data_IF_807143762989
#
_entry.id   IF_807143762989
#
_cell.length_a   1.000
_cell.length_b   1.000
_cell.length_c   1.000
_cell.angle_alpha   90.00
_cell.angle_beta   90.00
_cell.angle_gamma   90.00
#
_symmetry.space_group_name_H-M   'P 1'
#
loop_
_entity.id
_entity.type
_entity.pdbx_description
1 polymer ?
#
# COMPACT_ATOMS: atom_id res chain seq x y z
N UNK A 1 -7.55 -7.92 1.97
CA UNK A 1 -6.45 -7.94 3.27
C UNK A 1 -5.49 -9.40 3.29
N UNK A 2 -4.99 -9.60 3.96
CA UNK A 2 -3.69 -10.68 3.98
C UNK A 2 -3.73 -11.22 4.84
N UNK A 3 -3.35 -13.02 5.30
CA UNK A 3 -3.02 -13.37 6.45
C UNK A 3 -1.20 -13.91 5.92
N UNK A 4 -0.81 -13.74 7.30
CA UNK A 4 0.40 -13.76 7.55
C UNK A 4 0.83 -14.91 8.42
N UNK A 5 1.53 -16.07 8.86
CA UNK A 5 2.41 -16.56 9.97
C UNK A 5 3.73 -16.45 9.64
N UNK A 6 4.61 -15.70 10.35
CA UNK A 6 5.92 -14.93 10.34
C UNK A 6 5.72 -14.22 9.15
N UNK A 7 6.57 -14.81 8.26
CA UNK A 7 6.87 -14.10 6.80
C UNK A 7 6.32 -14.74 5.57
N UNK A 8 5.45 -15.70 6.03
CA UNK A 8 4.67 -16.96 5.15
C UNK A 8 3.37 -16.28 5.12
N UNK A 9 2.96 -16.02 3.73
CA UNK A 9 1.63 -15.90 3.39
C UNK A 9 0.34 -16.98 3.61
N UNK A 10 -0.58 -17.03 4.17
CA UNK A 10 -1.68 -18.24 4.41
C UNK A 10 -2.49 -17.77 3.75
N UNK A 11 -2.55 -19.38 2.67
CA UNK A 11 -3.15 -19.27 1.53
C UNK A 11 -4.25 -20.10 2.04
N UNK A 12 -5.18 -20.41 1.20
CA UNK A 12 -6.10 -21.58 1.28
C UNK A 12 -7.64 -21.07 2.05
N UNK A 13 -7.58 -20.17 2.47
CA UNK A 13 -8.48 -19.36 3.87
C UNK A 13 -10.16 -19.43 2.61
N UNK A 14 -10.65 -20.00 3.04
CA UNK A 14 -12.22 -19.25 2.75
C UNK A 14 -13.06 -18.82 3.76
N UNK A 15 -14.27 -18.05 3.25
CA UNK A 15 -15.14 -17.34 3.58
C UNK A 15 -15.46 -17.40 5.03
N UNK A 16 -15.76 -18.86 5.41
CA UNK A 16 -15.87 -19.10 6.53
C UNK A 16 -15.29 -19.48 7.80
N UNK A 17 -13.91 -19.05 7.27
CA UNK A 17 -12.34 -18.75 8.16
C UNK A 17 -12.43 -17.45 8.60
N UNK A 18 -13.30 -16.55 8.26
CA UNK A 18 -13.32 -15.29 8.72
C UNK A 18 -14.24 -14.60 9.34
N UNK A 19 -14.43 -13.08 10.36
CA UNK A 19 -15.01 -12.68 11.50
C UNK A 19 -14.71 -11.13 10.71
N UNK A 20 -15.71 -10.71 10.30
CA UNK A 20 -15.72 -9.08 10.34
C UNK A 20 -16.73 -8.56 10.83
N UNK A 21 -16.44 -7.60 11.72
CA UNK A 21 -16.57 -6.50 12.81
C UNK A 21 -16.93 -4.97 12.26
N UNK A 22 -17.99 -4.12 12.27
CA UNK A 22 -18.18 -2.82 12.19
C UNK A 22 -18.28 -2.73 13.49
N UNK A 23 -17.86 -1.46 13.88
CA UNK A 23 -18.11 -1.19 15.31
C UNK A 23 -18.35 -2.15 16.32
N UNK A 24 -17.83 -3.01 16.29
CA UNK A 24 -17.96 -4.36 17.07
C UNK A 24 -19.19 -5.17 16.97
N UNK A 25 -19.76 -4.59 16.04
CA UNK A 25 -20.78 -5.50 15.57
C UNK A 25 -20.48 -6.32 14.57
N UNK A 26 -21.11 -8.32 14.59
CA UNK A 26 -20.52 -9.05 13.88
C UNK A 26 -21.46 -8.48 12.24
N UNK A 27 -20.65 -7.97 11.33
CA UNK A 27 -21.13 -8.58 9.76
C UNK A 27 -21.29 -9.83 8.83
N UNK A 28 -22.46 -10.01 7.72
CA UNK A 28 -22.81 -11.14 7.07
C UNK A 28 -21.22 -10.79 6.02
N UNK A 29 -20.71 -11.73 5.94
CA UNK A 29 -19.75 -11.60 4.51
C UNK A 29 -20.72 -12.16 3.09
N UNK A 30 -20.63 -11.20 2.34
CA UNK A 30 -21.69 -11.25 0.93
C UNK A 30 -20.94 -11.50 -0.06
N UNK A 31 -19.98 -11.34 0.21
CA UNK A 31 -19.00 -12.02 -1.67
C UNK A 31 -17.47 -12.38 -1.00
N UNK A 32 -16.59 -12.83 -1.45
CA UNK A 32 -15.37 -13.36 -0.37
C UNK A 32 -14.51 -14.05 -2.34
N UNK A 33 -13.29 -12.94 -2.86
CA UNK A 33 -12.66 -13.74 -3.48
C UNK A 33 -11.20 -13.60 -3.13
N UNK A 34 -10.59 -14.47 -3.68
CA UNK A 34 -8.94 -14.63 -3.48
C UNK A 34 -8.05 -14.98 -4.97
N UNK A 35 -7.61 -13.89 -5.10
CA UNK A 35 -6.03 -13.66 -5.90
C UNK A 35 -6.95 -13.86 -7.51
N UNK A 36 -8.40 -14.00 -7.66
CA UNK A 36 -8.74 -13.80 -9.35
C UNK A 36 -8.74 -12.48 -10.01
N UNK A 37 -9.20 -11.72 -9.05
CA UNK A 37 -9.58 -10.10 -9.29
C UNK A 37 -8.48 -9.85 -9.91
N UNK A 38 -8.42 -9.23 -11.33
CA UNK A 38 -7.80 -8.25 -11.66
C UNK A 38 -6.77 -6.98 -10.68
N UNK A 39 -5.90 -6.97 -10.98
CA UNK A 39 -4.88 -5.58 -10.03
C UNK A 39 -4.59 -4.64 -10.97
N UNK A 40 -5.29 -3.30 -10.22
CA UNK A 40 -3.88 -1.93 -10.79
C UNK A 40 -3.18 -1.34 -10.02
N UNK A 41 -2.48 -1.87 -10.18
CA UNK A 41 -0.61 -1.52 -9.38
C UNK A 41 0.09 0.13 -9.41
N UNK A 42 -0.27 0.72 -8.64
CA UNK A 42 0.45 1.60 -9.07
C UNK A 42 2.06 1.77 -8.24
N UNK A 43 3.30 1.60 -8.88
CA UNK A 43 4.54 2.22 -8.13
C UNK A 43 5.05 3.59 -7.96
N UNK A 44 4.80 4.00 -6.65
CA UNK A 44 5.64 4.89 -5.78
C UNK A 44 7.10 5.27 -6.06
N UNK A 45 7.86 6.12 -6.97
CA UNK A 45 9.24 5.81 -6.08
C UNK A 45 9.45 7.35 -5.91
N UNK A 46 10.15 7.10 -4.67
CA UNK A 46 10.86 8.37 -4.15
C UNK A 46 12.12 8.56 -4.56
N UNK A 47 12.61 9.32 -5.54
CA UNK A 47 13.67 9.69 -6.09
C UNK A 47 14.46 10.70 -5.92
N UNK A 48 14.33 10.74 -4.71
CA UNK A 48 15.18 11.76 -3.48
C UNK A 48 16.88 10.87 -3.30
N UNK A 49 17.82 11.59 -3.62
CA UNK A 49 19.30 11.16 -3.86
C UNK A 49 19.61 9.99 -3.25
N UNK A 50 18.83 9.90 -1.46
CA UNK A 50 19.24 8.55 -1.29
C UNK A 50 19.02 7.23 -1.55
N UNK A 51 17.66 7.28 -2.47
CA UNK A 51 16.86 6.14 -3.32
C UNK A 51 17.63 5.43 -4.41
N UNK A 52 18.00 6.16 -5.25
CA UNK A 52 18.52 6.29 -6.33
C UNK A 52 19.11 4.83 -6.51
N UNK A 53 20.11 4.18 -5.25
CA UNK A 53 20.54 3.18 -5.81
C UNK A 53 19.48 1.89 -5.26
N UNK A 54 18.02 2.17 -4.82
CA UNK A 54 16.98 1.12 -4.28
C UNK A 54 16.58 1.04 -5.50
N UNK A 55 16.36 1.84 -5.78
CA UNK A 55 15.40 2.18 -7.44
C UNK A 55 16.15 1.06 -8.61
N UNK A 56 17.58 1.78 -8.73
CA UNK A 56 18.41 0.84 -9.39
C UNK A 56 18.84 -0.87 -9.26
N UNK A 57 18.51 -1.10 -7.92
CA UNK A 57 18.71 -2.38 -7.55
C UNK A 57 17.61 -3.15 -8.63
N UNK A 58 16.36 -2.41 -7.95
CA UNK A 58 14.88 -3.12 -8.22
C UNK A 58 14.74 -2.89 -9.86
N UNK A 59 15.35 -1.99 -10.54
CA UNK A 59 15.01 -2.40 -12.17
C UNK A 59 16.10 -3.35 -12.82
N UNK A 60 16.92 -3.77 -11.86
CA UNK A 60 17.30 -5.06 -12.17
C UNK A 60 16.64 -6.65 -12.38
N UNK A 61 15.83 -6.31 -11.40
CA UNK A 61 15.03 -7.82 -11.14
C UNK A 61 13.50 -7.54 -11.31
N UNK A 62 13.27 -6.19 -12.29
CA UNK A 62 11.63 -5.87 -11.99
C UNK A 62 11.37 -7.13 -12.75
N UNK A 63 11.57 -7.51 -14.11
CA UNK A 63 11.38 -7.90 -14.91
C UNK A 63 10.92 -9.51 -14.13
N UNK A 64 11.22 -9.79 -12.96
CA UNK A 64 11.11 -11.11 -12.76
C UNK A 64 10.09 -11.02 -11.40
N UNK A 65 10.15 -9.55 -11.11
CA UNK A 65 9.19 -9.15 -9.86
C UNK A 65 7.72 -9.12 -10.34
N UNK A 66 7.71 -8.45 -11.40
CA UNK A 66 6.70 -8.27 -12.21
C UNK A 66 5.64 -9.80 -12.74
N UNK A 67 6.52 -10.81 -13.28
CA UNK A 67 6.08 -11.67 -13.71
C UNK A 67 5.30 -12.89 -12.73
N UNK A 68 5.33 -12.31 -11.57
CA UNK A 68 3.89 -12.72 -10.40
C UNK A 68 2.79 -12.32 -10.56
N UNK A 69 2.35 -11.25 -11.35
CA UNK A 69 1.55 -10.49 -12.08
C UNK A 69 0.54 -11.47 -13.07
N UNK A 70 -0.85 -11.06 -13.34
CA UNK A 70 -1.41 -11.84 -13.92
C UNK A 70 -1.64 -10.99 -15.87
N UNK A 71 -1.95 -11.31 -16.77
CA UNK A 71 -2.30 -10.59 -18.34
C UNK A 71 -3.31 -9.42 -17.97
N UNK A 72 -3.98 -9.54 -16.83
CA UNK A 72 -5.24 -8.92 -16.61
C UNK A 72 -4.62 -7.85 -15.51
N UNK A 73 -3.96 -8.20 -14.97
CA UNK A 73 -3.34 -6.97 -14.03
C UNK A 73 -2.39 -5.54 -14.91
N UNK A 74 -2.43 -4.22 -14.34
CA UNK A 74 -2.15 -3.14 -15.49
C UNK A 74 -0.60 -2.01 -13.86
N UNK A 75 -0.07 -2.18 -14.19
CA UNK A 75 0.95 -1.27 -13.56
C UNK A 75 1.19 0.15 -14.03
N UNK A 76 0.96 1.20 -13.14
CA UNK A 76 1.31 2.45 -13.69
C UNK A 76 2.53 3.08 -12.66
N UNK A 77 3.19 3.87 -12.67
CA UNK A 77 4.79 4.12 -12.59
C UNK A 77 4.61 5.82 -12.23
N UNK A 78 4.92 6.42 -10.91
CA UNK A 78 4.78 7.43 -10.24
C UNK A 78 6.30 7.61 -9.39
N UNK A 79 6.54 8.92 -9.46
CA UNK A 79 7.90 9.02 -9.30
C UNK A 79 7.58 10.73 -8.49
N UNK A 80 8.62 10.75 -7.10
CA UNK A 80 8.12 12.18 -6.61
C UNK A 80 9.48 12.41 -5.88
N UNK A 81 9.46 13.70 -5.02
CA UNK A 81 10.41 14.13 -4.51
C UNK A 81 9.37 15.38 -3.60
N UNK A 82 9.84 16.77 -4.06
CA UNK A 82 9.24 17.70 -3.94
C UNK A 82 7.50 17.74 -4.46
N UNK A 83 7.83 17.53 -5.86
CA UNK A 83 6.89 16.96 -6.47
C UNK A 83 6.25 15.69 -6.79
N UNK A 84 5.14 15.43 -7.50
CA UNK A 84 4.61 14.14 -8.02
C UNK A 84 4.79 14.03 -9.69
N UNK A 85 5.02 13.11 -10.28
CA UNK A 85 5.16 13.04 -12.06
C UNK A 85 4.72 11.60 -12.06
N UNK A 86 3.77 11.60 -13.14
CA UNK A 86 3.17 9.86 -13.92
C UNK A 86 4.71 9.93 -14.64
N UNK A 87 5.26 8.65 -14.50
CA UNK A 87 6.21 8.03 -15.53
C UNK A 87 6.12 7.26 -16.73
N UNK A 88 4.65 6.63 -16.29
CA UNK A 88 4.07 5.67 -16.76
C UNK A 88 2.99 5.56 -16.54
N UNK A 89 1.47 5.69 -17.35
CA UNK A 89 0.39 5.51 -17.34
C UNK A 89 0.03 3.92 -16.89
N UNK A 90 -1.66 3.48 -16.51
CA UNK A 90 -1.74 1.95 -16.56
C UNK A 90 -1.54 1.23 -18.10
N UNK A 91 -0.78 0.02 -17.72
CA UNK A 91 -0.10 -0.55 -18.82
C UNK A 91 -0.69 -1.81 -18.52
N UNK A 92 -1.06 -2.73 -19.06
CA UNK A 92 -0.67 -4.44 -19.26
C UNK A 92 0.34 -4.93 -19.72
N UNK A 93 1.28 -4.23 -20.44
CA UNK A 93 2.23 -4.51 -21.27
C UNK A 93 4.09 -4.87 -19.99
N UNK A 94 3.72 -5.35 -18.85
CA UNK A 94 4.17 -5.78 -17.74
C UNK A 94 6.08 -5.92 -17.89
N UNK A 95 6.26 -6.43 -19.70
CA UNK A 95 7.84 -5.98 -19.76
C UNK A 95 8.39 -4.76 -20.08
N UNK A 96 7.02 -4.02 -20.81
CA UNK A 96 7.74 -2.53 -21.22
C UNK A 96 7.50 -1.90 -19.31
N UNK A 97 6.87 -2.36 -18.70
CA UNK A 97 6.95 -1.51 -17.04
C UNK A 97 7.89 -1.88 -16.82
N UNK A 98 8.07 -3.37 -16.46
CA UNK A 98 9.57 -3.46 -15.94
C UNK A 98 11.26 -2.80 -16.86
N UNK A 99 10.75 -2.14 -17.83
CA UNK A 99 11.56 -1.40 -18.55
C UNK A 99 11.88 -0.10 -18.42
N UNK A 100 10.47 0.55 -17.58
CA UNK A 100 10.19 1.91 -17.42
C UNK A 100 10.62 2.16 -16.26
N UNK A 101 10.55 1.28 -14.89
CA UNK A 101 11.47 1.34 -13.91
C UNK A 101 12.81 2.10 -13.55
N UNK A 102 13.46 1.17 -14.87
CA UNK A 102 14.95 1.82 -14.84
C UNK A 102 15.58 2.57 -15.26
N UNK A 103 14.56 3.61 -16.33
CA UNK A 103 14.09 5.03 -16.07
C UNK A 103 13.44 6.10 -15.30
N UNK A 104 12.79 5.91 -14.20
CA UNK A 104 12.41 5.93 -13.26
C UNK A 104 13.19 7.57 -12.84
N UNK A 105 14.25 6.83 -12.20
CA UNK A 105 15.38 7.86 -11.52
C UNK A 105 16.01 9.11 -12.54
N UNK A 106 15.58 9.05 -13.78
CA UNK A 106 16.42 9.71 -14.84
C UNK A 106 15.52 11.14 -14.89
N UNK A 107 16.54 12.22 -15.27
CA UNK A 107 16.17 12.92 -15.49
C UNK A 107 14.76 14.10 -15.68
N UNK A 108 13.77 13.88 -13.80
CA UNK A 108 12.80 14.36 -13.53
C UNK A 108 12.90 15.78 -12.74
N UNK A 109 12.81 17.12 -13.11
CA UNK A 109 12.05 18.12 -12.24
C UNK A 109 11.42 17.85 -11.53
N UNK A 110 11.22 17.04 -9.90
CA UNK A 110 10.72 17.35 -8.82
C UNK A 110 10.97 17.47 -7.89
N UNK A 111 12.38 18.31 -7.56
CA UNK A 111 12.86 19.30 -6.73
C UNK A 111 13.75 18.05 -5.72
N UNK A 112 14.15 18.27 -4.33
CA UNK A 112 15.27 18.40 -3.96
C UNK A 112 14.69 17.70 -2.45
N UNK A 113 13.38 18.30 -2.05
CA UNK A 113 12.52 18.02 -0.99
C UNK A 113 11.92 16.80 -1.26
N UNK A 114 11.36 16.06 -0.22
CA UNK A 114 10.92 15.16 -0.26
C UNK A 114 9.34 15.09 0.44
N UNK A 115 8.50 15.18 -0.44
CA UNK A 115 7.06 15.29 0.21
C UNK A 115 5.87 13.97 0.22
N UNK A 116 6.28 13.02 0.99
CA UNK A 116 5.66 11.70 0.70
C UNK A 116 4.23 11.67 0.96
N UNK A 117 3.41 12.57 2.56
CA UNK A 117 2.13 12.52 2.22
C UNK A 117 1.80 13.14 1.15
N UNK A 118 1.93 13.98 0.48
CA UNK A 118 1.68 14.62 -0.47
C UNK A 118 1.56 13.45 -1.96
N UNK A 119 2.62 13.18 -1.92
CA UNK A 119 2.80 12.05 -3.40
C UNK A 119 1.55 10.84 -2.85
N UNK A 120 1.24 10.49 -2.16
CA UNK A 120 0.29 9.39 -1.57
C UNK A 120 -0.99 9.76 -1.73
N UNK A 121 -1.69 11.11 -1.94
CA UNK A 121 -2.55 11.65 -1.77
C UNK A 121 -2.63 11.75 -3.45
N UNK A 122 -1.59 12.45 -4.25
CA UNK A 122 -1.35 12.11 -5.98
C UNK A 122 -1.88 10.95 -6.59
N UNK A 123 -0.97 10.21 -6.00
CA UNK A 123 -0.87 8.79 -6.30
C UNK A 123 -2.62 7.81 -6.18
N UNK A 124 -3.21 8.34 -4.80
CA UNK A 124 -4.29 8.27 -4.52
C UNK A 124 -5.72 8.20 -5.47
N UNK A 125 -5.25 9.57 -5.56
CA UNK A 125 -6.40 10.95 -6.66
C UNK A 125 -6.39 10.23 -8.02
N UNK A 126 -4.46 9.89 -8.61
CA UNK A 126 -4.26 9.61 -9.76
C UNK A 126 -5.05 8.00 -9.75
N UNK A 127 -4.89 7.16 -9.07
CA UNK A 127 -5.66 5.80 -8.76
C UNK A 127 -7.06 5.76 -9.33
N UNK A 128 -7.44 6.89 -8.79
CA UNK A 128 -9.20 6.51 -8.69
C UNK A 128 -9.53 7.28 -10.07
N UNK A 129 -9.17 8.13 -10.66
CA UNK A 129 -9.71 8.85 -11.97
C UNK A 129 -8.62 7.63 -13.20
N UNK A 130 -7.66 6.83 -13.03
CA UNK A 130 -7.21 6.26 -14.11
C UNK A 130 -6.67 4.75 -14.07
N UNK A 131 -7.22 4.19 -12.38
CA UNK A 131 -7.48 2.49 -12.13
C UNK A 131 -8.85 1.89 -13.33
N UNK A 132 -9.64 2.24 -13.56
CA UNK A 132 -10.74 2.05 -14.30
C UNK A 132 -11.81 1.30 -13.43
N UNK A 133 -12.67 0.76 -13.69
CA UNK A 133 -13.55 0.21 -12.92
C UNK A 133 -13.36 -1.03 -12.64
N UNK A 134 -13.38 -1.66 -11.40
CA UNK A 134 -13.26 -2.91 -11.05
C UNK A 134 -12.13 -3.23 -10.95
N UNK A 135 -11.45 -4.49 -10.38
CA UNK A 135 -10.58 -5.01 -9.83
C UNK A 135 -9.73 -3.92 -8.68
N UNK A 136 -8.52 -5.09 -8.04
CA UNK A 136 -8.24 -4.41 -6.72
C UNK A 136 -7.26 -3.29 -7.15
N UNK A 137 -7.09 -2.06 -6.06
CA UNK A 137 -6.14 -0.92 -6.18
C UNK A 137 -5.44 -0.81 -5.35
N UNK A 138 -4.27 -1.25 -5.63
CA UNK A 138 -2.48 -0.71 -4.74
C UNK A 138 -1.70 0.01 -5.30
N UNK A 139 -1.20 0.79 -3.95
CA UNK A 139 -0.06 1.68 -4.48
C UNK A 139 1.55 0.76 -3.35
N UNK A 140 2.28 0.54 -3.79
CA UNK A 140 3.55 0.01 -3.18
C UNK A 140 4.47 1.33 -3.60
N UNK A 141 4.58 2.09 -2.61
CA UNK A 141 5.65 2.98 -2.44
C UNK A 141 7.22 2.74 -1.52
N UNK A 142 7.70 2.96 -2.61
CA UNK A 142 9.65 2.98 -2.20
C UNK A 142 9.95 3.67 -1.88
N UNK A 143 10.23 4.03 -0.16
CA UNK A 143 10.76 5.60 0.07
C UNK A 143 11.45 5.15 1.51
N UNK A 144 13.06 6.16 2.27
CA UNK A 144 13.54 6.12 3.23
C UNK A 144 12.79 6.26 4.52
N UNK A 145 11.50 7.10 4.32
CA UNK A 145 10.23 7.79 5.08
C UNK A 145 10.61 9.22 5.82
N UNK A 146 11.71 9.91 5.29
CA UNK A 146 12.03 11.04 5.71
C UNK A 146 11.43 12.10 4.97
N UNK A 147 10.52 13.29 5.63
CA UNK A 147 9.54 13.69 4.81
C UNK A 147 10.02 15.50 5.20
N UNK A 148 10.00 15.79 4.38
CA UNK A 148 10.57 17.41 4.84
C UNK A 148 9.13 18.82 5.19
N UNK A 149 8.05 17.79 5.05
CA UNK A 149 6.83 18.73 4.98
C UNK A 149 5.15 18.27 5.93
N UNK A 150 4.82 19.38 6.91
CA UNK A 150 3.79 19.04 7.64
C UNK A 150 2.76 19.19 6.78
N UNK A 151 2.35 19.80 5.46
CA UNK A 151 1.16 19.75 4.75
C UNK A 151 0.00 19.04 5.10
N UNK A 152 0.34 17.90 4.72
CA UNK A 152 -0.98 16.90 5.24
C UNK A 152 -0.74 16.01 6.25
N UNK A 153 -1.27 15.76 7.01
CA UNK A 153 -1.78 15.08 8.33
C UNK A 153 -2.08 13.44 7.39
N UNK A 154 -1.57 12.57 8.15
CA UNK A 154 -2.33 11.10 8.37
C UNK A 154 -3.19 10.97 8.06
N UNK A 155 -4.41 11.58 8.83
CA UNK A 155 -5.64 11.81 8.58
C UNK A 155 -6.19 11.84 6.98
N UNK A 156 -5.68 13.01 6.86
CA UNK A 156 -6.31 13.11 5.21
C UNK A 156 -5.64 12.42 4.20
N UNK A 157 -4.57 11.71 4.64
CA UNK A 157 -4.24 10.62 3.42
C UNK A 157 -4.41 9.43 3.80
N UNK A 158 -5.22 9.27 4.31
CA UNK A 158 -6.18 7.78 5.23
C UNK A 158 -7.41 8.01 4.22
N UNK A 159 -7.99 9.09 4.35
CA UNK A 159 -9.56 9.82 3.49
C UNK A 159 -9.53 9.37 1.85
N UNK A 160 -8.07 10.04 1.33
CA UNK A 160 -7.93 10.18 0.09
C UNK A 160 -8.16 8.96 -0.49
N UNK A 161 -6.93 7.78 0.28
CA UNK A 161 -7.11 6.58 0.32
C UNK A 161 -8.20 5.73 -0.06
N UNK A 162 -9.13 5.97 1.53
CA UNK A 162 -10.37 5.35 1.26
C UNK A 162 -11.09 5.54 0.28
N UNK A 163 -11.50 7.07 -0.40
CA UNK A 163 -11.93 7.25 -1.26
C UNK A 163 -11.49 7.01 -2.88
N UNK A 164 -10.01 6.72 -2.91
CA UNK A 164 -9.78 5.87 -4.17
C UNK A 164 -9.91 4.29 -3.63
N UNK A 165 -10.75 4.18 -2.99
CA UNK A 165 -10.88 2.34 -2.43
C UNK A 165 -8.85 1.98 -2.68
N UNK A 166 -7.95 2.49 -2.22
CA UNK A 166 -6.88 1.61 -2.45
C UNK A 166 -6.19 1.33 -1.44
N UNK A 167 -5.06 0.35 -1.50
CA UNK A 167 -4.36 0.07 -0.12
C UNK A 167 -3.34 0.53 -0.30
N UNK A 168 -2.80 0.94 0.39
CA UNK A 168 -1.26 1.46 0.33
C UNK A 168 -0.10 -0.01 0.96
N UNK A 169 1.11 -0.05 0.21
CA UNK A 169 1.61 -1.37 0.79
C UNK A 169 2.97 -0.15 0.46
N UNK A 170 4.01 -0.69 1.51
CA UNK A 170 5.29 0.29 2.11
C UNK A 170 6.78 -0.96 1.48
N UNK A 171 7.81 -0.60 1.00
CA UNK A 171 8.97 -1.17 0.89
C UNK A 171 9.81 0.18 1.82
N UNK A 172 10.36 0.40 2.97
CA UNK A 172 10.92 1.31 3.16
C UNK A 172 12.72 0.72 3.79
N UNK A 173 13.78 1.81 3.21
CA UNK A 173 14.72 1.52 3.33
C UNK A 173 15.36 1.18 4.92
N UNK A 174 16.23 -0.09 4.94
CA UNK A 174 17.32 -0.10 6.33
C UNK A 174 17.57 1.36 7.34
N UNK A 175 17.28 2.67 6.68
CA UNK A 175 17.34 3.95 7.49
C UNK A 175 16.14 4.59 7.81
N UNK A 176 14.92 3.50 7.48
CA UNK A 176 13.53 4.33 7.72
C UNK A 176 13.53 4.33 9.40
N UNK A 177 13.06 5.50 9.81
CA UNK A 177 12.89 4.92 11.63
C UNK A 177 10.88 5.23 11.41
N UNK A 178 10.83 4.41 11.62
CA UNK A 178 9.03 4.34 12.56
C UNK A 178 9.01 5.21 13.45
N UNK A 179 8.40 6.34 13.51
CA UNK A 179 7.94 7.33 14.52
C UNK A 179 6.94 6.46 15.56
N UNK A 180 7.73 6.50 17.04
CA UNK A 180 6.75 6.14 17.84
C UNK A 180 5.39 6.64 18.03
N UNK A 181 4.32 6.59 18.49
CA UNK A 181 3.02 7.12 18.39
C UNK A 181 3.11 8.46 19.55
N UNK A 182 2.12 9.14 19.38
CA UNK A 182 2.46 10.51 19.68
C UNK A 182 2.93 10.61 20.86
N UNK A 183 3.91 11.15 21.04
CA UNK A 183 4.62 11.81 22.71
C UNK A 183 5.21 13.46 21.93
N UNK A 184 5.19 14.34 22.90
CA UNK A 184 5.81 15.50 22.52
C UNK A 184 7.71 15.51 22.05
N UNK A 185 7.78 15.18 20.80
CA UNK A 185 9.77 14.73 20.49
C UNK A 185 9.97 15.92 19.93
N UNK A 186 10.45 16.83 20.34
CA UNK A 186 11.51 17.59 19.53
C UNK A 186 12.53 17.05 19.09
N UNK A 187 11.99 16.82 17.71
CA UNK A 187 12.51 16.76 16.64
C UNK A 187 13.85 18.07 16.24
N UNK A 188 15.08 17.32 16.29
CA UNK A 188 16.42 18.75 16.29
C UNK A 188 15.97 19.62 15.24
N UNK A 189 15.44 19.04 14.20
CA UNK A 189 14.89 20.26 13.24
C UNK A 189 13.42 20.04 12.90
N UNK A 190 13.20 21.60 12.87
CA UNK A 190 11.33 21.57 13.06
C UNK A 190 10.85 21.63 11.97
N UNK A 191 11.79 21.62 10.38
CA UNK A 191 11.58 21.08 9.39
C UNK A 191 11.23 19.76 8.46
N UNK A 192 11.79 19.06 9.68
CA UNK A 192 12.00 17.24 9.51
C UNK A 192 11.29 16.93 10.49
N UNK A 193 9.98 15.91 9.93
CA UNK A 193 8.95 15.07 10.12
C UNK A 193 9.32 14.01 9.63
N UNK A 194 9.61 12.97 10.22
CA UNK A 194 9.14 11.10 9.51
C UNK A 194 7.83 11.35 8.97
N UNK A 195 7.76 10.94 8.00
CA UNK A 195 5.97 10.10 7.48
C UNK A 195 5.77 9.33 8.10
N UNK A 196 4.71 8.95 8.90
CA UNK A 196 4.65 7.71 8.80
C UNK A 196 3.60 6.64 7.94
N UNK A 197 4.76 6.48 7.13
CA UNK A 197 4.51 5.14 6.07
C UNK A 197 4.20 3.91 6.31
N UNK A 198 4.15 3.33 7.86
CA UNK A 198 4.12 2.60 8.01
C UNK A 198 2.73 2.12 8.92
N UNK A 199 2.46 3.35 9.40
CA UNK A 199 0.77 4.01 10.00
C UNK A 199 -0.05 3.61 9.02
N UNK A 200 0.43 4.70 8.03
CA UNK A 200 -0.35 4.81 6.50
C UNK A 200 -0.66 3.23 5.89
N UNK A 201 0.15 2.80 5.83
CA UNK A 201 0.37 1.14 4.85
C UNK A 201 -0.73 -0.12 6.12
N UNK A 202 -0.43 0.03 7.34
CA UNK A 202 -1.20 -0.62 8.29
C UNK A 202 -3.10 -0.32 8.11
N UNK A 203 -3.59 0.96 8.62
CA UNK A 203 -4.56 1.69 8.16
C UNK A 203 -5.21 1.39 7.04
N UNK A 204 -5.01 1.24 6.45
CA UNK A 204 -5.09 0.82 4.91
C UNK A 204 -5.85 -0.93 4.46
N UNK A 205 -4.85 -1.36 5.34
CA UNK A 205 -4.79 -2.95 5.51
C UNK A 205 -3.61 -3.55 4.31
N UNK A 206 -2.55 -2.28 4.61
CA UNK A 206 -1.50 -3.02 3.56
C UNK A 206 -0.70 -3.34 4.51
N UNK A 207 0.78 -3.56 3.66
CA UNK A 207 2.05 -4.10 4.80
C UNK A 207 3.37 -3.05 4.52
N UNK A 208 4.00 -3.31 5.61
CA UNK A 208 5.31 -2.72 5.14
C UNK A 208 6.68 -3.68 5.24
N UNK A 209 7.37 -3.76 4.79
CA UNK A 209 8.40 -4.47 4.78
C UNK A 209 9.96 -3.85 4.94
N UNK A 210 11.06 -3.65 5.90
CA UNK A 210 12.46 -2.96 5.82
C UNK A 210 13.15 -3.72 4.50
N UNK A 211 13.42 -3.30 3.84
CA UNK A 211 14.81 -3.71 2.53
C UNK A 211 16.01 -3.75 3.04
N UNK A 212 16.20 -5.11 3.04
CA UNK A 212 17.57 -5.56 3.59
C UNK A 212 18.26 -5.73 2.16
N UNK A 213 17.71 -6.07 1.43
CA UNK A 213 17.74 -6.31 -0.25
C UNK A 213 16.51 -5.40 -0.88
N UNK A 214 16.51 -4.44 -1.54
CA UNK A 214 15.39 -3.86 -2.19
C UNK A 214 14.92 -5.16 -3.43
N UNK A 215 15.32 -5.45 -4.10
CA UNK A 215 15.06 -6.40 -5.30
C UNK A 215 14.25 -7.75 -5.02
N UNK A 216 14.63 -8.55 -3.56
CA UNK A 216 13.90 -9.75 -3.59
C UNK A 216 12.51 -8.88 -2.89
N UNK A 217 13.19 -8.03 -1.89
CA UNK A 217 11.69 -7.35 -1.34
C UNK A 217 10.76 -6.83 -1.97
N UNK A 218 11.17 -6.52 -2.91
CA UNK A 218 10.23 -5.97 -4.40
C UNK A 218 9.42 -6.87 -4.95
N UNK A 219 10.30 -8.14 -5.21
CA UNK A 219 9.50 -9.37 -5.96
C UNK A 219 8.29 -9.81 -4.78
N UNK A 220 8.69 -10.11 -3.41
CA UNK A 220 7.72 -10.45 -2.62
C UNK A 220 6.90 -9.90 -2.04
N UNK A 221 6.40 -8.38 -2.10
CA UNK A 221 5.48 -7.54 -1.94
C UNK A 221 4.39 -7.57 -3.57
N UNK A 222 5.72 -7.66 -4.50
CA UNK A 222 4.30 -7.75 -5.95
C UNK A 222 3.81 -8.92 -5.43
N UNK A 223 4.18 -10.48 -5.15
CA UNK A 223 3.44 -11.33 -5.08
C UNK A 223 2.09 -11.04 -3.77
N UNK A 224 2.72 -10.84 -2.78
CA UNK A 224 1.75 -10.57 -1.27
C UNK A 224 0.59 -9.78 -1.81
N UNK A 225 0.95 -9.00 -3.06
CA UNK A 225 0.08 -7.67 -3.21
C UNK A 225 -1.06 -7.74 -3.96
N UNK A 226 -0.86 -9.40 -5.08
CA UNK A 226 -1.23 -10.57 -6.21
C UNK A 226 -1.96 -11.46 -5.47
N UNK A 227 -2.06 -11.89 -4.12
CA UNK A 227 -2.55 -13.03 -3.33
C UNK A 227 -3.35 -12.62 -2.27
N UNK A 228 -3.75 -11.55 -1.78
CA UNK A 228 -4.45 -11.35 -1.05
C UNK A 228 -5.90 -11.51 -1.13
N UNK A 229 -6.79 -11.93 0.11
CA UNK A 229 -8.39 -11.76 -0.01
C UNK A 229 -8.92 -10.33 0.01
N UNK A 230 -10.40 -10.54 -1.29
CA UNK A 230 -11.23 -9.51 -0.72
C UNK A 230 -12.57 -10.16 -0.24
N UNK A 231 -12.63 -9.19 0.79
CA UNK A 231 -14.05 -9.26 1.68
C UNK A 231 -15.13 -8.17 1.18
N UNK A 232 -16.31 -8.97 0.36
CA UNK A 232 -17.19 -7.84 0.96
C UNK A 232 -18.54 -7.98 1.98
N UNK A 233 -19.04 -6.63 2.62
CA UNK A 233 -20.44 -6.95 3.78
C UNK A 233 -20.95 -5.54 3.01
N UNK A 234 -21.97 -5.64 3.72
CA UNK A 234 -22.96 -4.14 3.60
C UNK A 234 -22.38 -3.12 4.70
N UNK A 235 -22.11 -2.04 3.97
CA UNK A 235 -22.19 -0.96 5.38
C UNK A 235 -23.64 -0.73 5.64
N UNK A 236 -23.67 -0.60 7.01
CA UNK A 236 -24.12 -0.56 8.01
C UNK A 236 -24.99 1.05 7.96
N UNK A 237 -26.15 1.13 8.48
CA UNK A 237 -26.59 2.62 8.04
C UNK A 237 -26.49 3.66 8.99
N UNK A 238 -25.44 4.85 8.52
CA UNK A 238 -24.90 5.33 9.53
C UNK A 238 -24.96 7.01 8.96
N UNK A 239 -24.53 7.85 9.70
CA UNK A 239 -23.86 9.17 8.92
C UNK A 239 -22.70 9.70 8.06
N UNK A 240 -23.21 10.21 6.67
CA UNK A 240 -22.15 9.97 5.72
C UNK A 240 -21.00 11.15 6.63
N UNK A 241 -19.83 10.66 6.20
CA UNK A 241 -18.77 11.03 6.41
C UNK A 241 -18.29 11.02 8.13
N UNK A 242 -18.76 10.00 8.92
CA UNK A 242 -18.37 9.03 9.59
C UNK A 242 -17.49 8.64 9.30
N UNK A 243 -16.23 8.40 10.29
CA UNK A 243 -15.47 7.22 10.54
C UNK A 243 -15.89 6.07 10.99
N UNK A 244 -16.36 4.77 10.67
CA UNK A 244 -16.46 3.79 10.97
C UNK A 244 -15.45 2.68 11.19
N UNK A 245 -15.04 2.01 12.27
CA UNK A 245 -13.86 1.01 13.05
C UNK A 245 -14.26 -0.54 12.65
N UNK A 246 -13.02 -1.06 11.23
CA UNK A 246 -13.59 -2.16 10.95
C UNK A 246 -12.31 -3.30 11.79
N UNK A 247 -13.31 -4.47 12.16
CA UNK A 247 -12.02 -5.41 12.80
C UNK A 247 -12.03 -6.70 11.58
N UNK A 248 -11.58 -7.15 11.32
CA UNK A 248 -11.10 -8.34 10.54
C UNK A 248 -10.68 -9.78 11.56
N UNK A 249 -11.01 -10.53 11.43
CA UNK A 249 -10.23 -11.81 12.49
C UNK A 249 -10.68 -13.15 11.79
N UNK A 250 -9.72 -13.74 11.96
CA UNK A 250 -10.31 -15.36 11.96
C UNK A 250 -10.57 -16.19 13.02
N UNK A 251 -11.82 -16.67 12.15
CA UNK A 251 -12.68 -17.41 13.19
C UNK A 251 -12.05 -18.49 14.09
N UNK A 252 -12.68 -19.07 15.29
CA UNK A 252 -11.96 -19.70 16.36
C UNK A 252 -11.67 -21.19 15.81
N UNK A 253 -11.48 -21.22 14.82
CA UNK A 253 -11.32 -22.36 14.23
C UNK A 253 -10.25 -22.40 13.33
N UNK A 254 -10.13 -21.40 12.36
CA UNK A 254 -9.09 -21.31 11.64
C UNK A 254 -8.28 -20.76 12.44
N UNK A 255 -8.29 -19.97 13.74
CA UNK A 255 -7.38 -19.40 14.91
C UNK A 255 -6.66 -20.79 15.66
N UNK A 256 -7.36 -21.64 15.60
CA UNK A 256 -6.67 -23.05 16.33
C UNK A 256 -6.09 -23.58 14.91
N UNK A 257 -5.81 -23.66 14.23
CA UNK A 257 -5.01 -24.24 13.05
C UNK A 257 -4.46 -23.20 12.93
N UNK A 258 -4.21 -21.59 12.68
CA UNK A 258 -3.09 -20.82 12.39
C UNK A 258 -3.04 -20.18 14.29
N UNK A 259 -2.33 -20.87 14.75
CA UNK A 259 -2.55 -19.88 16.12
C UNK A 259 -1.49 -18.43 16.42
N UNK A 260 -0.86 -18.30 15.36
CA UNK A 260 0.10 -16.86 15.64
C UNK A 260 -0.19 -16.54 14.41
N UNK A 261 -1.17 -16.24 13.39
CA UNK A 261 -1.62 -15.80 12.54
C UNK A 261 -2.05 -14.00 12.35
N UNK A 262 -1.52 -13.90 12.05
CA UNK A 262 -1.54 -12.10 11.84
C UNK A 262 -2.97 -11.92 10.44
N UNK A 263 -3.86 -10.74 10.52
CA UNK A 263 -4.64 -10.37 9.48
C UNK A 263 -4.36 -8.86 9.08
N UNK A 264 -3.81 -8.33 8.02
CA UNK A 264 -4.06 -7.37 7.76
C UNK A 264 -5.02 -7.08 7.03
N UNK A 265 -5.55 -6.28 7.63
CA UNK A 265 -7.02 -5.45 6.66
C UNK A 265 -7.14 -3.98 7.21
N UNK A 266 -7.59 -3.44 6.12
CA UNK A 266 -8.07 -1.95 6.67
C UNK A 266 -8.97 -1.57 7.79
N UNK A 267 -8.87 -0.79 8.99
CA UNK A 267 -8.99 -0.59 9.94
C UNK A 267 -10.39 0.42 10.29
N UNK A 268 -10.68 0.91 8.96
CA UNK A 268 -11.54 2.02 9.28
C UNK A 268 -11.97 2.34 7.51
N UNK A 269 -13.15 2.87 7.25
CA UNK A 269 -13.98 3.65 6.79
C UNK A 269 -14.73 5.08 6.59
N UNK A 270 -14.33 5.70 6.12
CA UNK A 270 -15.89 6.67 5.88
C UNK A 270 -16.73 6.88 5.21
N UNK A 271 -18.04 6.55 6.49
CA UNK A 271 -19.22 6.40 5.93
C UNK A 271 -19.81 7.18 4.73
N UNK A 272 -20.50 6.64 3.20
CA UNK A 272 -20.47 7.30 2.39
C UNK A 272 -22.22 7.59 2.43
#
# INVERSE_FOLDING_TARGET
>A
MQVTQGDDVVGGLTKDDFVVLDENQPQPIVSFEHGDEPVNLLLLFDISGSMQKYIEQIAQTARVALDHLRPADRVAIMVFAKKTAVHQDFSDNLAESARQIGGAVKNWDVGTTTMINTAIVDAARYMQEHAGPGGRRAILILTDNLSTSFQLTDGQVIRELDKADTVLNAIVTGRAIRPDLPGPRMFPNPDYTPSNVFHLAEETGGEWVKAAQADQTFAQMIERIRTRYMLVYHEPPSQPGTFRHITVKLSNEAQKKYPSAQVHARTGYYAQ
#
